data_IF_446032145751
#
_entry.id   IF_446032145751
#
_cell.length_a   1.000
_cell.length_b   1.000
_cell.length_c   1.000
_cell.angle_alpha   90.00
_cell.angle_beta   90.00
_cell.angle_gamma   90.00
#
_symmetry.space_group_name_H-M   'P 1'
#
loop_
_entity.id
_entity.type
_entity.pdbx_description
1 polymer ?
#
# COMPACT_ATOMS: atom_id res chain seq x y z
N UNK A 1 -18.19 23.83 10.15
CA UNK A 1 -19.19 24.23 9.55
C UNK A 1 -19.33 24.81 7.98
N UNK A 2 -19.71 25.09 7.18
CA UNK A 2 -19.83 25.55 6.22
C UNK A 2 -21.01 25.53 4.81
N UNK A 3 -21.25 25.86 3.99
CA UNK A 3 -22.17 25.99 2.74
C UNK A 3 -21.72 25.29 1.96
N UNK A 4 -22.56 23.97 1.47
CA UNK A 4 -22.44 23.53 -0.22
C UNK A 4 -23.52 23.91 -0.76
N UNK A 5 -22.56 24.05 -1.97
CA UNK A 5 -23.63 24.16 -3.15
C UNK A 5 -23.39 23.57 -4.30
N UNK A 6 -24.55 22.94 -4.66
CA UNK A 6 -24.81 21.97 -5.92
C UNK A 6 -25.49 22.52 -7.51
N UNK A 7 -25.14 22.22 -8.39
CA UNK A 7 -25.91 23.34 -9.41
C UNK A 7 -26.42 24.55 -9.08
N UNK A 8 -25.99 25.39 -8.67
CA UNK A 8 -26.48 26.76 -8.26
C UNK A 8 -26.91 26.72 -6.95
N UNK A 9 -27.50 25.75 -6.73
CA UNK A 9 -28.37 26.06 -5.30
C UNK A 9 -28.10 25.67 -3.90
N UNK A 10 -27.81 26.11 -2.59
CA UNK A 10 -27.50 25.65 -1.44
C UNK A 10 -28.13 24.53 -1.17
N UNK A 11 -27.30 23.07 -0.77
CA UNK A 11 -27.96 21.95 -0.21
C UNK A 11 -27.31 21.61 1.18
N UNK A 12 -28.09 20.62 1.72
CA UNK A 12 -27.67 20.25 2.61
C UNK A 12 -28.34 19.01 2.96
N UNK A 13 -27.50 17.75 2.64
CA UNK A 13 -27.17 16.35 2.63
C UNK A 13 -27.33 15.55 4.02
N UNK A 14 -28.78 15.18 4.70
CA UNK A 14 -28.76 14.52 5.59
C UNK A 14 -28.30 12.89 6.20
N UNK A 15 -28.46 12.45 4.74
CA UNK A 15 -28.37 11.16 4.48
C UNK A 15 -26.66 11.35 3.22
N UNK A 16 -26.65 9.76 2.86
CA UNK A 16 -25.55 9.80 1.67
C UNK A 16 -26.33 9.68 0.39
N UNK A 17 -28.18 9.24 0.50
CA UNK A 17 -29.51 8.56 -0.16
C UNK A 17 -30.03 10.12 -0.57
N UNK A 18 -29.69 11.31 0.12
CA UNK A 18 -29.81 12.33 -0.28
C UNK A 18 -28.83 12.49 -1.18
N UNK A 19 -27.48 12.54 -1.19
CA UNK A 19 -26.53 13.37 -2.23
C UNK A 19 -26.90 12.51 -2.96
N UNK A 20 -27.20 10.99 -2.80
CA UNK A 20 -27.23 10.49 -4.15
C UNK A 20 -28.64 10.84 -5.40
N UNK A 21 -29.44 11.03 -4.54
CA UNK A 21 -30.59 11.47 -4.82
C UNK A 21 -30.44 12.98 -6.15
N UNK A 22 -29.62 13.54 -5.09
CA UNK A 22 -29.03 14.87 -6.34
C UNK A 22 -28.33 14.44 -7.13
N UNK A 23 -27.73 13.35 -7.71
CA UNK A 23 -26.99 12.75 -8.54
C UNK A 23 -25.44 13.25 -8.43
N UNK A 24 -25.51 12.77 -7.14
CA UNK A 24 -23.65 12.24 -6.67
C UNK A 24 -23.66 10.89 -6.21
N UNK A 25 -22.33 10.46 -7.13
CA UNK A 25 -21.98 9.18 -7.21
C UNK A 25 -20.61 9.40 -5.82
N UNK A 26 -20.66 8.19 -5.38
CA UNK A 26 -19.07 8.27 -4.08
C UNK A 26 -18.38 6.45 -4.14
N UNK A 27 -17.38 6.46 -5.16
CA UNK A 27 -16.73 5.04 -5.11
C UNK A 27 -15.53 5.26 -3.29
N UNK A 28 -16.32 4.60 -2.60
CA UNK A 28 -15.34 4.48 -1.47
C UNK A 28 -14.24 3.83 -1.04
N UNK A 29 -13.25 4.55 -0.25
CA UNK A 29 -12.10 3.79 -0.21
C UNK A 29 -12.16 2.08 0.07
N UNK A 30 -13.43 1.70 0.90
CA UNK A 30 -13.18 0.33 1.10
C UNK A 30 -14.15 -0.07 0.44
N UNK A 31 -14.26 -1.24 -0.33
CA UNK A 31 -15.07 -1.89 -1.19
C UNK A 31 -16.88 -1.96 -0.21
N UNK A 32 -17.33 -1.53 -0.96
CA UNK A 32 -19.17 -1.45 -0.50
C UNK A 32 -19.56 -2.88 -1.17
N UNK A 33 -18.70 -3.84 -1.68
CA UNK A 33 -19.47 -4.65 -1.98
C UNK A 33 -20.04 -6.07 -1.27
N UNK A 34 -21.09 -6.71 -1.39
CA UNK A 34 -21.93 -8.21 -0.90
C UNK A 34 -20.64 -8.83 -1.49
N UNK A 35 -20.14 -9.80 -0.55
CA UNK A 35 -19.69 -10.81 -1.07
C UNK A 35 -20.39 -12.83 -2.46
N UNK A 36 -21.07 -12.68 -1.30
CA UNK A 36 -22.11 -13.54 -1.78
C UNK A 36 -23.42 -13.05 -3.20
N UNK A 37 -23.11 -12.01 -3.24
CA UNK A 37 -23.83 -11.55 -4.69
C UNK A 37 -23.24 -11.73 -5.48
N UNK A 38 -23.81 -11.55 -7.20
CA UNK A 38 -23.46 -11.55 -8.34
C UNK A 38 -23.10 -10.36 -8.20
N UNK A 39 -22.14 -10.09 -9.41
CA UNK A 39 -21.67 -8.91 -10.44
C UNK A 39 -22.68 -8.17 -10.75
N UNK A 40 -23.81 -8.34 -10.96
CA UNK A 40 -25.34 -7.57 -11.38
C UNK A 40 -25.93 -7.21 -10.33
N UNK A 41 -26.02 -8.08 -9.30
CA UNK A 41 -27.13 -7.47 -8.30
C UNK A 41 -25.95 -6.35 -7.26
N UNK A 42 -24.73 -6.96 -7.32
CA UNK A 42 -24.00 -5.70 -6.20
C UNK A 42 -23.62 -4.13 -7.42
N UNK A 43 -23.51 -4.57 -8.60
CA UNK A 43 -23.53 -2.86 -9.82
C UNK A 43 -25.23 -2.29 -9.46
N UNK A 44 -26.32 -3.03 -9.47
CA UNK A 44 -27.50 -2.01 -9.05
C UNK A 44 -28.15 -2.65 -7.58
N UNK A 45 -27.43 -2.91 -6.59
CA UNK A 45 -28.04 -2.94 -5.14
C UNK A 45 -28.90 -1.76 -4.78
N UNK A 46 -30.14 -1.57 -4.81
CA UNK A 46 -31.11 -0.57 -4.06
C UNK A 46 -31.77 0.15 -5.24
N UNK A 47 -30.81 -0.77 -6.89
CA UNK A 47 -31.88 0.25 -7.89
C UNK A 47 -32.10 -0.14 -8.88
N UNK A 48 -32.30 -2.07 -8.31
CA UNK A 48 -32.74 -2.91 -9.55
C UNK A 48 -33.74 -2.55 -10.59
N UNK A 49 -33.48 -2.99 -12.07
CA UNK A 49 -34.15 -2.36 -13.50
C UNK A 49 -35.69 -3.44 -12.70
N UNK A 50 -36.93 -2.62 -12.86
CA UNK A 50 -38.55 -3.30 -12.22
C UNK A 50 -38.88 -3.64 -13.39
N UNK A 51 -39.67 -4.93 -13.64
CA UNK A 51 -40.91 -4.75 -13.82
C UNK A 51 -42.15 -5.09 -13.16
N UNK A 52 -42.74 -4.22 -13.02
CA UNK A 52 -44.06 -4.50 -11.91
C UNK A 52 -43.46 -3.73 -10.71
N UNK A 53 -43.72 -4.93 -9.53
CA UNK A 53 -43.34 -4.70 -7.94
C UNK A 53 -42.14 -6.09 -8.23
N UNK A 54 -41.66 -6.65 -9.24
CA UNK A 54 -40.48 -7.22 -9.24
C UNK A 54 -39.17 -7.16 -10.10
N UNK A 55 -38.43 -7.95 -9.79
CA UNK A 55 -36.80 -6.85 -10.17
C UNK A 55 -36.74 -7.94 -11.84
N UNK A 56 -36.30 -7.12 -12.61
CA UNK A 56 -36.20 -7.70 -14.01
C UNK A 56 -35.10 -8.40 -14.13
N UNK A 57 -34.43 -9.40 -13.66
CA UNK A 57 -33.33 -9.92 -14.08
C UNK A 57 -32.60 -10.28 -15.39
N UNK A 58 -33.68 -10.30 -16.03
CA UNK A 58 -33.25 -10.07 -17.91
C UNK A 58 -32.65 -8.36 -18.22
N UNK A 59 -33.27 -7.67 -17.95
CA UNK A 59 -32.70 -6.17 -17.65
C UNK A 59 -31.78 -5.91 -16.88
N UNK A 60 -31.78 -6.31 -16.38
CA UNK A 60 -30.25 -6.33 -15.05
C UNK A 60 -29.53 -6.99 -15.35
N UNK A 61 -29.02 -8.26 -16.04
CA UNK A 61 -27.99 -8.98 -16.46
C UNK A 61 -27.45 -7.99 -17.76
N UNK A 62 -28.24 -7.33 -19.03
CA UNK A 62 -28.28 -6.46 -19.65
C UNK A 62 -27.08 -5.50 -19.52
N UNK A 63 -27.74 -4.66 -18.70
CA UNK A 63 -27.13 -3.59 -18.21
C UNK A 63 -25.74 -3.57 -17.81
N UNK A 64 -25.57 -4.74 -16.52
CA UNK A 64 -24.35 -4.98 -16.48
C UNK A 64 -23.38 -5.30 -17.14
N UNK A 65 -23.76 -6.18 -18.20
CA UNK A 65 -22.84 -6.73 -19.44
C UNK A 65 -22.43 -5.19 -20.58
N UNK A 66 -23.47 -3.98 -20.76
CA UNK A 66 -22.75 -3.00 -21.09
C UNK A 66 -22.26 -2.42 -20.38
N UNK A 67 -22.02 -2.15 -19.18
CA UNK A 67 -21.17 -1.95 -18.50
C UNK A 67 -20.03 -2.50 -18.19
N UNK A 68 -19.59 -3.69 -17.89
CA UNK A 68 -18.81 -4.65 -17.93
C UNK A 68 -17.92 -4.27 -19.04
N UNK A 69 -18.44 -3.86 -20.40
CA UNK A 69 -18.06 -4.03 -21.65
C UNK A 69 -17.12 -2.66 -21.82
N UNK A 70 -17.47 -1.67 -20.79
CA UNK A 70 -16.25 -0.50 -21.16
C UNK A 70 -14.83 -1.03 -20.66
N UNK A 71 -14.78 -2.24 -20.13
CA UNK A 71 -13.54 -2.38 -19.73
C UNK A 71 -13.47 -3.99 -20.20
N UNK A 72 -13.74 -3.91 -21.55
CA UNK A 72 -13.20 -5.22 -22.49
C UNK A 72 -11.38 -5.58 -22.83
N UNK A 73 -11.28 -5.88 -22.82
CA UNK A 73 -9.86 -6.61 -23.16
C UNK A 73 -8.57 -6.21 -22.17
N UNK A 74 -8.94 -5.54 -20.88
CA UNK A 74 -8.13 -5.52 -19.41
C UNK A 74 -9.38 -6.17 -18.25
N UNK A 75 -10.45 -6.07 -18.42
CA UNK A 75 -10.91 -6.88 -16.99
C UNK A 75 -10.40 -8.05 -16.53
N UNK A 76 -9.47 -9.03 -17.39
CA UNK A 76 -9.08 -10.24 -16.99
C UNK A 76 -10.29 -11.29 -17.73
N UNK A 77 -10.62 -12.66 -17.42
CA UNK A 77 -11.44 -13.12 -17.60
C UNK A 77 -12.28 -13.66 -16.31
N UNK A 78 -13.58 -13.80 -16.57
CA UNK A 78 -14.39 -14.51 -15.07
C UNK A 78 -15.42 -13.04 -14.48
N UNK A 79 -14.91 -11.86 -15.07
CA UNK A 79 -16.00 -10.75 -14.80
C UNK A 79 -17.11 -10.77 -15.76
N UNK A 80 -17.88 -11.46 -15.36
CA UNK A 80 -19.63 -11.94 -15.58
C UNK A 80 -20.64 -11.11 -14.96
N UNK A 81 -22.06 -11.06 -15.14
CA UNK A 81 -23.16 -10.44 -14.51
C UNK A 81 -23.03 -11.28 -13.72
N UNK A 82 -23.43 -12.32 -13.94
CA UNK A 82 -23.50 -14.04 -12.79
C UNK A 82 -22.22 -14.31 -12.05
N UNK A 83 -21.46 -13.69 -12.03
CA UNK A 83 -20.15 -14.21 -11.24
C UNK A 83 -20.01 -13.60 -9.25
N UNK A 84 -20.22 -14.68 -8.75
CA UNK A 84 -20.12 -14.21 -7.63
C UNK A 84 -18.91 -13.32 -6.46
N UNK A 85 -19.32 -12.07 -6.49
CA UNK A 85 -18.21 -10.83 -6.43
C UNK A 85 -17.36 -11.63 -4.93
N UNK A 86 -17.40 -12.40 -4.11
CA UNK A 86 -16.30 -13.10 -3.39
C UNK A 86 -15.30 -13.94 -3.96
N UNK A 87 -15.65 -14.59 -4.85
CA UNK A 87 -14.92 -15.28 -6.02
C UNK A 87 -14.00 -14.83 -6.88
N UNK A 88 -14.50 -13.02 -6.94
CA UNK A 88 -13.14 -12.12 -7.94
C UNK A 88 -11.73 -11.80 -7.71
N UNK A 89 -10.79 -12.17 -7.90
CA UNK A 89 -9.50 -11.37 -7.75
C UNK A 89 -9.96 -9.59 -7.35
N UNK A 90 -8.96 -8.87 -6.49
CA UNK A 90 -9.07 -7.89 -5.64
C UNK A 90 -9.26 -7.00 -7.29
N UNK A 91 -8.52 -6.95 -7.91
CA UNK A 91 -9.06 -5.91 -9.21
C UNK A 91 -10.10 -6.01 -9.84
N UNK A 92 -10.47 -7.39 -10.32
CA UNK A 92 -11.58 -7.20 -10.54
C UNK A 92 -12.96 -6.99 -9.73
N UNK A 93 -12.76 -6.82 -8.37
CA UNK A 93 -13.72 -6.09 -7.71
C UNK A 93 -13.53 -4.79 -7.42
N UNK A 94 -12.70 -3.87 -7.72
CA UNK A 94 -12.71 -2.71 -7.68
C UNK A 94 -13.18 -2.44 -8.88
N UNK A 95 -13.09 -3.02 -10.07
CA UNK A 95 -14.20 -3.04 -11.59
C UNK A 95 -15.43 -2.76 -11.30
N UNK A 96 -16.10 -4.11 -10.00
CA UNK A 96 -16.92 -3.79 -9.49
C UNK A 96 -17.63 -2.57 -9.12
N UNK A 97 -17.00 -2.11 -8.05
CA UNK A 97 -17.23 -1.16 -7.68
C UNK A 97 -17.43 0.04 -8.48
N UNK A 98 -16.28 0.69 -9.20
CA UNK A 98 -16.18 1.42 -10.54
C UNK A 98 -17.35 1.50 -11.15
N UNK A 99 -17.71 0.16 -11.43
CA UNK A 99 -19.07 0.07 -12.61
C UNK A 99 -20.45 0.75 -11.82
N UNK A 100 -20.49 -0.33 -10.39
CA UNK A 100 -21.57 0.20 -10.02
C UNK A 100 -21.56 1.91 -9.06
N UNK A 101 -20.56 2.53 -9.29
CA UNK A 101 -20.87 4.04 -9.69
C UNK A 101 -21.17 4.81 -10.83
N UNK A 102 -20.77 4.47 -11.91
CA UNK A 102 -21.31 4.43 -13.53
C UNK A 102 -22.51 4.46 -13.30
N UNK A 103 -22.97 3.13 -13.08
CA UNK A 103 -24.64 2.66 -13.22
C UNK A 103 -25.45 3.90 -12.47
N UNK A 104 -24.96 4.63 -11.51
CA UNK A 104 -25.60 5.91 -10.87
C UNK A 104 -26.27 6.69 -11.92
N UNK A 105 -25.52 7.16 -13.35
CA UNK A 105 -26.00 7.95 -13.86
C UNK A 105 -25.81 9.86 -13.37
N UNK A 106 -25.07 9.91 -12.20
CA UNK A 106 -24.58 10.99 -11.56
C UNK A 106 -23.76 12.27 -12.49
N UNK A 107 -24.28 13.35 -11.73
CA UNK A 107 -23.74 14.49 -12.76
C UNK A 107 -22.40 14.78 -12.18
N UNK A 108 -22.03 14.13 -10.54
CA UNK A 108 -21.14 14.26 -10.10
C UNK A 108 -20.50 13.08 -9.52
N UNK A 109 -19.39 13.00 -9.89
CA UNK A 109 -18.75 11.52 -9.03
C UNK A 109 -17.42 12.01 -8.42
N UNK A 110 -17.48 10.91 -7.63
CA UNK A 110 -15.94 11.37 -6.19
C UNK A 110 -15.62 9.75 -6.26
N UNK A 111 -14.36 9.83 -6.80
CA UNK A 111 -13.60 8.80 -6.93
C UNK A 111 -12.55 8.72 -5.69
N UNK A 112 -12.73 7.98 -4.77
CA UNK A 112 -11.97 8.08 -3.29
C UNK A 112 -10.56 6.71 -3.37
N UNK A 113 -9.53 7.05 -3.85
CA UNK A 113 -8.46 6.05 -4.39
C UNK A 113 -8.84 5.22 -5.13
N UNK A 114 -9.60 4.77 -6.49
CA UNK A 114 -10.01 4.20 -6.73
C UNK A 114 -9.37 3.11 -8.37
N UNK A 115 -8.22 3.41 -8.41
CA UNK A 115 -7.06 2.86 -9.06
C UNK A 115 -6.01 1.73 -8.15
N UNK A 116 -6.77 2.01 -6.94
CA UNK A 116 -5.38 1.20 -5.81
C UNK A 116 -5.32 0.00 -5.84
N UNK A 117 -6.20 -1.07 -6.87
CA UNK A 117 -5.92 -1.91 -7.23
C UNK A 117 -6.00 -2.62 -7.93
N UNK A 118 -5.92 -1.31 -9.09
CA UNK A 118 -5.99 -1.86 -10.55
C UNK A 118 -4.56 -2.18 -10.95
N UNK A 119 -4.01 -2.64 -12.23
CA UNK A 119 -3.48 -2.61 -13.14
C UNK A 119 -3.25 -1.31 -13.73
N UNK A 120 -1.87 -1.29 -14.23
CA UNK A 120 -1.58 -0.04 -15.44
C UNK A 120 -2.51 0.11 -16.58
N UNK A 121 -2.55 -1.15 -17.23
CA UNK A 121 -3.60 -1.41 -18.29
C UNK A 121 -5.23 -1.07 -18.12
N UNK A 122 -5.63 -1.52 -16.94
CA UNK A 122 -6.91 -0.82 -16.25
C UNK A 122 -6.85 -0.04 -15.86
N UNK A 123 -5.97 0.84 -15.43
CA UNK A 123 -5.88 2.72 -15.08
C UNK A 123 -6.19 2.82 -15.83
N UNK A 124 -5.25 2.82 -17.12
CA UNK A 124 -5.52 4.06 -18.43
C UNK A 124 -6.69 3.82 -19.06
N UNK A 125 -7.35 2.18 -18.94
CA UNK A 125 -8.94 2.71 -19.30
C UNK A 125 -10.28 2.95 -18.84
N UNK A 126 -9.80 3.10 -17.14
CA UNK A 126 -10.37 3.55 -16.39
C UNK A 126 -10.43 5.54 -16.86
N UNK A 127 -9.25 6.06 -16.95
CA UNK A 127 -9.13 7.55 -17.02
C UNK A 127 -10.01 8.02 -18.41
N UNK A 128 -9.09 6.67 -19.61
CA UNK A 128 -10.06 7.09 -20.95
C UNK A 128 -11.35 7.08 -20.61
N UNK A 129 -12.22 6.11 -20.33
CA UNK A 129 -13.51 6.61 -19.42
C UNK A 129 -14.18 7.46 -18.79
N UNK A 130 -13.43 8.09 -18.18
CA UNK A 130 -13.07 9.43 -16.58
C UNK A 130 -13.12 10.55 -18.17
N UNK A 131 -12.47 10.87 -19.19
CA UNK A 131 -12.52 11.74 -20.32
C UNK A 131 -13.52 11.63 -21.00
N UNK A 132 -13.97 10.60 -21.01
CA UNK A 132 -15.08 10.52 -22.16
C UNK A 132 -16.31 10.78 -21.48
N UNK A 133 -16.26 10.66 -20.29
CA UNK A 133 -17.81 11.10 -19.19
C UNK A 133 -17.23 12.80 -19.12
N UNK A 134 -16.33 13.10 -18.86
CA UNK A 134 -16.04 14.52 -18.78
C UNK A 134 -16.68 15.32 -20.04
N UNK A 135 -16.56 14.43 -20.91
CA UNK A 135 -17.36 15.42 -22.79
C UNK A 135 -18.89 15.00 -22.47
N UNK A 136 -19.36 14.28 -21.75
CA UNK A 136 -20.79 13.99 -21.57
C UNK A 136 -21.46 15.14 -20.30
N UNK A 137 -20.47 16.22 -20.15
CA UNK A 137 -20.74 17.40 -18.81
C UNK A 137 -20.78 16.64 -17.66
N UNK A 138 -20.46 15.21 -17.23
CA UNK A 138 -20.27 14.84 -15.72
C UNK A 138 -18.91 15.30 -15.28
N UNK A 139 -18.92 15.53 -14.37
CA UNK A 139 -17.80 16.19 -13.22
C UNK A 139 -17.10 15.31 -12.37
N UNK A 140 -15.80 14.65 -11.96
CA UNK A 140 -15.43 13.96 -11.21
C UNK A 140 -14.40 14.97 -10.68
N UNK A 141 -14.51 14.35 -9.09
CA UNK A 141 -13.48 14.90 -8.11
C UNK A 141 -12.70 13.30 -8.00
N UNK A 142 -11.19 13.65 -8.09
CA UNK A 142 -10.48 12.20 -7.78
C UNK A 142 -9.59 12.40 -6.79
N UNK A 143 -9.92 11.67 -5.63
CA UNK A 143 -9.02 11.77 -4.75
C UNK A 143 -7.71 10.51 -4.66
N UNK A 144 -6.39 10.87 -5.16
CA UNK A 144 -5.66 10.09 -5.04
C UNK A 144 -4.13 10.73 -4.41
N UNK A 145 -2.92 9.38 -4.06
CA UNK A 145 -1.60 9.88 -3.49
C UNK A 145 -0.55 9.97 -4.81
N UNK A 146 -1.42 8.99 -5.95
CA UNK A 146 -0.86 8.68 -6.89
C UNK A 146 -0.63 10.13 -7.97
N UNK A 147 0.95 10.56 -7.72
CA UNK A 147 0.70 12.01 -8.49
C UNK A 147 0.21 11.76 -10.40
N UNK A 148 0.72 10.70 -10.73
CA UNK A 148 1.15 10.43 -11.72
C UNK A 148 -0.67 10.23 -12.62
N UNK A 149 -1.09 9.74 -12.04
CA UNK A 149 -2.41 9.27 -12.33
C UNK A 149 -3.56 11.29 -12.29
N UNK A 150 -2.89 11.40 -11.47
CA UNK A 150 -3.66 13.42 -11.11
C UNK A 150 -3.55 13.94 -12.03
N UNK A 151 -2.20 13.74 -12.71
CA UNK A 151 -1.47 14.93 -13.87
C UNK A 151 -2.33 14.50 -15.30
N UNK A 152 -2.33 12.86 -15.29
CA UNK A 152 -2.74 12.30 -16.48
C UNK A 152 -4.32 12.29 -16.82
N UNK A 153 -5.35 12.86 -16.19
CA UNK A 153 -6.48 13.21 -16.14
C UNK A 153 -7.58 14.35 -15.36
N UNK A 154 -6.53 14.64 -14.28
CA UNK A 154 -7.29 15.94 -13.46
C UNK A 154 -6.96 17.24 -14.29
N UNK A 155 -7.49 18.57 -14.63
CA UNK A 155 -7.79 19.88 -14.76
C UNK A 155 -7.04 20.61 -13.87
N UNK A 156 -7.67 20.18 -12.76
CA UNK A 156 -7.33 21.32 -11.23
C UNK A 156 -6.67 20.42 -10.19
N UNK A 157 -6.09 21.42 -9.57
CA UNK A 157 -5.54 19.97 -7.97
C UNK A 157 -5.58 21.05 -6.95
N UNK A 158 -6.62 20.76 -5.93
CA UNK A 158 -6.23 20.99 -4.75
C UNK A 158 -5.98 20.49 -3.38
N UNK A 159 -4.90 20.82 -3.38
CA UNK A 159 -4.05 20.38 -2.14
C UNK A 159 -4.61 20.75 -1.01
N UNK A 160 -4.55 19.03 0.12
CA UNK A 160 -5.25 19.65 1.32
C UNK A 160 -4.18 19.07 2.46
N UNK A 161 -3.87 19.47 2.92
CA UNK A 161 -3.33 19.15 4.45
C UNK A 161 -4.21 19.83 5.71
N UNK A 162 -4.20 18.19 6.87
CA UNK A 162 -4.79 18.82 8.19
C UNK A 162 -6.00 19.35 8.38
N UNK A 163 -6.87 18.84 7.46
CA UNK A 163 -8.51 19.70 6.72
C UNK A 163 -8.23 20.98 6.36
N UNK A 164 -7.33 21.42 6.01
CA UNK A 164 -7.36 22.84 5.57
C UNK A 164 -7.01 22.89 4.07
N UNK A 165 -7.33 23.77 3.13
CA UNK A 165 -6.81 23.67 1.58
C UNK A 165 -5.20 24.23 1.75
N UNK A 166 -4.43 23.84 1.11
CA UNK A 166 -3.42 24.65 0.95
C UNK A 166 -3.24 25.39 -0.47
N UNK A 167 -3.36 25.01 -1.39
CA UNK A 167 -3.78 25.43 -3.18
C UNK A 167 -4.41 25.02 -4.00
N UNK A 168 -4.59 25.77 -4.35
CA UNK A 168 -5.48 25.52 -5.63
C UNK A 168 -4.75 25.65 -6.96
N UNK A 169 -4.60 24.80 -8.30
CA UNK A 169 -3.86 24.56 -9.14
C UNK A 169 -4.47 24.02 -10.18
N UNK A 170 -3.78 24.81 -11.43
CA UNK A 170 -4.46 24.54 -12.52
C UNK A 170 -2.97 23.17 -13.29
N UNK A 171 -3.34 21.99 -13.23
CA UNK A 171 -2.78 21.19 -13.97
C UNK A 171 -1.61 21.07 -14.92
N UNK A 172 -2.11 22.20 -15.93
CA UNK A 172 -1.49 22.43 -16.63
C UNK A 172 -0.09 23.72 -16.80
N UNK A 173 -0.40 24.00 -15.41
CA UNK A 173 0.38 25.55 -14.98
C UNK A 173 1.27 24.86 -13.85
N UNK A 174 1.54 24.06 -13.15
CA UNK A 174 2.00 23.35 -12.07
C UNK A 174 2.97 22.40 -12.70
N UNK A 175 3.49 21.70 -11.69
CA UNK A 175 4.77 20.93 -11.50
C UNK A 175 4.62 20.05 -10.62
N UNK A 176 5.35 18.99 -10.51
CA UNK A 176 4.57 17.37 -9.61
C UNK A 176 5.54 17.82 -8.32
N UNK A 177 6.74 18.56 -8.55
CA UNK A 177 7.63 18.91 -7.04
C UNK A 177 6.35 20.88 -6.23
N UNK A 178 6.40 21.11 -6.98
CA UNK A 178 5.30 22.27 -6.63
C UNK A 178 4.43 21.23 -5.93
N UNK A 179 3.30 20.21 -6.07
CA UNK A 179 2.24 19.92 -5.45
C UNK A 179 2.64 19.47 -4.63
N UNK A 180 3.98 18.41 -4.66
CA UNK A 180 5.02 17.82 -3.49
C UNK A 180 5.01 19.10 -2.08
N UNK A 181 5.50 19.79 -2.93
CA UNK A 181 6.01 20.72 -1.86
C UNK A 181 4.77 21.28 -0.86
N UNK A 182 3.89 21.38 -1.64
CA UNK A 182 2.45 21.86 -0.37
C UNK A 182 1.87 20.83 -0.28
N UNK A 183 2.01 19.74 -0.54
CA UNK A 183 1.46 18.40 0.07
C UNK A 183 1.85 17.99 1.46
N UNK A 184 3.69 18.05 1.44
CA UNK A 184 4.59 17.57 2.55
C UNK A 184 4.92 18.90 3.21
N UNK A 185 5.06 20.11 2.73
CA UNK A 185 5.38 21.94 3.25
C UNK A 185 7.02 21.20 3.62
N UNK A 186 7.71 22.12 4.10
CA UNK A 186 9.02 22.24 3.49
C UNK A 186 9.71 20.84 3.83
N UNK A 187 10.70 20.12 2.74
CA UNK A 187 10.46 18.53 2.89
C UNK A 187 12.11 18.78 2.93
N UNK A 188 12.16 18.30 4.39
CA UNK A 188 13.30 17.68 5.06
C UNK A 188 14.47 16.98 3.37
N UNK A 189 15.75 17.22 3.28
CA UNK A 189 15.78 16.97 2.29
C UNK A 189 16.39 15.50 2.24
N UNK A 190 15.89 14.53 1.38
CA UNK A 190 16.69 13.12 1.52
C UNK A 190 17.56 12.61 2.23
N UNK A 191 17.45 12.03 3.30
CA UNK A 191 19.39 11.92 4.21
C UNK A 191 20.59 11.13 3.23
N UNK A 192 21.39 12.32 3.22
CA UNK A 192 22.44 11.46 2.35
C UNK A 192 22.84 9.82 2.61
N UNK A 193 23.04 9.27 0.92
CA UNK A 193 22.92 7.91 0.59
C UNK A 193 24.57 7.71 1.44
N UNK A 194 24.34 6.23 2.54
CA UNK A 194 25.56 5.90 2.89
C UNK A 194 26.02 5.01 1.69
N UNK A 195 27.30 5.81 1.36
CA UNK A 195 28.06 4.56 0.24
C UNK A 195 28.38 3.39 0.81
N UNK A 196 28.81 2.12 -0.06
CA UNK A 196 29.07 1.12 1.18
C UNK A 196 30.40 0.95 1.68
N UNK A 197 30.30 0.70 3.43
CA UNK A 197 31.38 0.51 3.90
C UNK A 197 32.29 -0.46 3.36
N UNK A 198 33.11 0.31 2.36
CA UNK A 198 34.49 -0.54 1.55
C UNK A 198 35.58 -1.65 2.94
N UNK A 199 35.35 -3.03 3.19
CA UNK A 199 35.78 -3.36 4.44
C UNK A 199 35.43 -4.09 6.00
N UNK A 200 34.25 -3.47 5.62
CA UNK A 200 32.78 -4.09 6.65
C UNK A 200 32.55 -5.47 6.32
N UNK A 201 32.47 -6.12 7.54
CA UNK A 201 32.10 -7.49 7.18
C UNK A 201 30.29 -7.73 7.02
N UNK A 202 29.60 -8.50 6.40
CA UNK A 202 28.09 -8.53 5.80
C UNK A 202 27.43 -8.48 7.33
N UNK A 203 26.47 -8.02 8.08
CA UNK A 203 25.56 -8.39 8.70
C UNK A 203 24.37 -9.70 8.65
N UNK A 204 24.42 -9.22 7.47
CA UNK A 204 23.24 -10.68 6.77
C UNK A 204 24.33 -11.17 5.47
N UNK A 205 24.33 -12.97 5.59
CA UNK A 205 25.05 -13.10 4.06
C UNK A 205 23.83 -14.43 4.12
N UNK A 206 23.39 -14.39 2.96
CA UNK A 206 22.45 -15.27 2.30
C UNK A 206 23.08 -16.15 0.94
N UNK A 207 22.93 -17.22 0.92
CA UNK A 207 23.79 -18.33 -0.20
C UNK A 207 23.17 -19.42 -0.63
N UNK A 208 22.73 -19.47 -2.03
CA UNK A 208 21.72 -19.81 -2.73
C UNK A 208 20.36 -20.48 -2.17
N UNK A 209 19.53 -19.28 -1.54
CA UNK A 209 18.45 -19.68 -0.72
C UNK A 209 17.58 -20.11 -2.05
N UNK A 210 16.67 -21.32 -1.55
CA UNK A 210 15.66 -21.72 -2.40
C UNK A 210 14.26 -21.91 -1.86
N UNK A 211 13.30 -21.91 -2.54
CA UNK A 211 11.86 -21.90 -1.94
C UNK A 211 10.37 -21.82 -2.51
N UNK A 212 9.08 -21.41 -2.40
CA UNK A 212 8.49 -20.62 -3.14
C UNK A 212 8.86 -19.27 -3.47
N UNK A 213 8.76 -18.96 -5.16
CA UNK A 213 9.18 -17.44 -5.17
C UNK A 213 10.04 -17.02 -5.47
N UNK A 214 11.09 -18.15 -4.56
CA UNK A 214 12.83 -17.98 -4.75
C UNK A 214 13.82 -18.71 -5.17
N UNK A 215 14.60 -18.84 -6.22
CA UNK A 215 15.43 -19.40 -7.49
C UNK A 215 16.55 -19.68 -7.25
N UNK A 216 17.57 -19.84 -5.74
CA UNK A 216 19.38 -19.30 -5.94
C UNK A 216 19.28 -17.91 -5.57
N UNK A 217 19.08 -17.74 -5.06
CA UNK A 217 19.53 -15.92 -4.11
C UNK A 217 20.64 -16.14 -3.76
N UNK A 218 21.53 -15.50 -3.84
CA UNK A 218 22.62 -15.22 -3.08
C UNK A 218 22.87 -13.55 -3.04
N UNK A 219 22.89 -12.94 -1.54
CA UNK A 219 23.10 -11.88 -1.31
C UNK A 219 24.10 -11.34 0.20
N UNK A 220 24.27 -10.43 0.24
CA UNK A 220 25.39 -9.75 1.50
C UNK A 220 24.67 -8.39 1.69
N UNK A 221 24.49 -8.09 3.08
CA UNK A 221 24.02 -6.58 3.56
C UNK A 221 24.60 -6.20 4.37
N UNK A 222 24.87 -5.15 4.66
CA UNK A 222 26.30 -4.63 5.76
C UNK A 222 25.18 -3.59 6.88
N UNK A 223 25.70 -3.71 8.14
CA UNK A 223 25.33 -2.42 9.28
C UNK A 223 25.04 -1.28 8.64
N UNK A 224 23.80 -0.55 8.67
CA UNK A 224 23.57 0.35 8.32
C UNK A 224 23.26 0.80 7.21
N UNK A 225 22.83 -0.64 6.19
CA UNK A 225 22.59 -0.42 4.78
C UNK A 225 21.21 -0.80 4.51
N UNK A 226 20.73 -0.07 3.77
CA UNK A 226 19.19 -0.05 3.25
C UNK A 226 20.03 -0.36 1.52
N UNK A 227 19.41 -1.83 1.58
CA UNK A 227 19.38 -2.65 0.27
C UNK A 227 17.81 -2.43 -0.31
N UNK A 228 17.28 -1.94 -1.33
CA UNK A 228 16.34 -2.15 -2.14
C UNK A 228 16.01 -3.19 -2.85
N UNK A 229 14.51 -3.73 -2.77
CA UNK A 229 14.45 -5.00 -3.83
C UNK A 229 13.48 -4.53 -4.54
N UNK A 230 13.68 -4.21 -6.15
CA UNK A 230 12.90 -3.69 -7.14
C UNK A 230 13.17 -5.07 -7.80
N UNK A 231 11.88 -4.57 -9.25
CA UNK A 231 11.27 -5.44 -9.73
C UNK A 231 9.78 -6.03 -10.36
N UNK A 232 9.19 -6.32 -11.17
CA UNK A 232 7.70 -6.64 -10.98
C UNK A 232 6.80 -7.13 -9.88
N UNK A 233 6.06 -6.74 -9.61
CA UNK A 233 5.51 -7.51 -8.64
C UNK A 233 5.60 -9.00 -8.82
N UNK A 234 5.71 -9.73 -7.34
CA UNK A 234 5.49 -11.67 -7.86
C UNK A 234 6.57 -11.61 -8.26
N UNK A 235 7.81 -11.09 -8.42
CA UNK A 235 9.29 -11.84 -8.75
C UNK A 235 10.56 -12.43 -8.23
N UNK A 236 9.55 -12.68 -6.68
CA UNK A 236 10.38 -12.88 -5.59
C UNK A 236 10.42 -12.03 -4.40
N UNK A 237 10.47 -10.97 -4.47
CA UNK A 237 11.04 -9.72 -3.21
C UNK A 237 10.55 -10.02 -2.18
N UNK A 238 9.36 -10.00 -2.08
CA UNK A 238 8.15 -10.39 -0.74
C UNK A 238 8.60 -11.77 -0.24
N UNK A 239 8.75 -13.21 -1.28
CA UNK A 239 9.11 -14.67 -0.89
C UNK A 239 10.48 -14.30 -0.15
N UNK A 240 11.33 -13.65 -0.62
CA UNK A 240 12.62 -13.46 0.01
C UNK A 240 12.75 -13.21 1.52
N UNK A 241 11.87 -12.06 1.72
CA UNK A 241 11.75 -11.49 2.81
C UNK A 241 10.76 -12.40 4.06
N UNK A 242 9.44 -12.99 3.26
CA UNK A 242 9.28 -14.36 4.21
C UNK A 242 10.29 -15.21 4.58
N UNK A 243 10.55 -15.50 3.52
CA UNK A 243 11.62 -16.93 3.97
C UNK A 243 12.60 -16.39 4.75
N UNK A 244 13.05 -15.56 4.95
CA UNK A 244 14.12 -14.71 5.80
C UNK A 244 13.67 -14.50 7.23
N UNK A 245 12.46 -14.35 7.04
CA UNK A 245 11.75 -13.91 8.49
C UNK A 245 11.38 -15.84 8.76
N UNK A 246 10.69 -16.30 7.78
CA UNK A 246 10.31 -18.05 8.26
C UNK A 246 8.94 -18.25 8.57
N UNK A 247 8.30 -17.07 7.89
CA UNK A 247 7.15 -17.44 7.56
C UNK A 247 6.55 -17.86 6.17
N UNK A 248 7.92 -18.20 5.04
CA UNK A 248 7.74 -19.34 4.68
C UNK A 248 9.50 -19.97 4.28
N UNK A 249 9.34 -20.54 4.99
CA UNK A 249 11.10 -21.30 5.21
C UNK A 249 11.53 -21.48 4.03
N UNK A 250 12.36 -21.44 3.54
CA UNK A 250 13.37 -21.76 2.27
C UNK A 250 13.82 -23.28 2.32
N UNK A 251 13.59 -23.97 1.21
CA UNK A 251 14.20 -25.31 1.17
C UNK A 251 15.32 -26.05 0.99
N UNK A 252 15.82 -24.64 0.38
CA UNK A 252 17.40 -25.19 0.10
C UNK A 252 18.20 -23.66 0.69
N UNK A 253 19.60 -23.95 0.82
CA UNK A 253 20.23 -22.54 1.24
C UNK A 253 20.74 -22.64 2.38
N UNK A 254 21.82 -21.48 2.97
CA UNK A 254 22.16 -21.22 4.02
C UNK A 254 22.33 -19.59 5.02
N UNK A 255 21.89 -19.27 5.54
CA UNK A 255 21.61 -18.14 6.04
C UNK A 255 22.47 -17.64 7.27
N UNK A 256 23.33 -16.35 7.10
CA UNK A 256 24.75 -16.16 8.56
C UNK A 256 24.02 -14.59 8.81
N UNK A 257 24.02 -14.65 9.92
CA UNK A 257 23.65 -13.32 10.61
C UNK A 257 24.82 -13.00 11.28
N UNK A 258 25.52 -11.74 11.91
CA UNK A 258 26.30 -11.51 12.12
C UNK A 258 27.47 -12.68 12.61
N UNK A 259 27.64 -13.18 11.14
CA UNK A 259 28.94 -13.99 11.29
C UNK A 259 28.57 -15.43 11.90
N UNK A 260 27.28 -15.98 12.36
CA UNK A 260 26.83 -16.79 12.35
C UNK A 260 25.76 -17.39 11.64
N UNK A 261 25.72 -18.77 11.56
CA UNK A 261 24.50 -19.65 10.84
C UNK A 261 23.41 -19.84 11.57
N UNK A 262 22.10 -19.35 10.90
CA UNK A 262 21.01 -19.40 11.72
C UNK A 262 20.28 -19.95 10.51
N UNK A 263 19.29 -21.13 11.71
CA UNK A 263 18.47 -21.52 11.15
C UNK A 263 16.68 -21.02 11.28
N UNK A 264 16.41 -20.56 9.92
CA UNK A 264 14.99 -19.96 10.76
C UNK A 264 14.19 -20.86 9.69
N UNK A 265 13.71 -21.61 10.65
CA UNK A 265 11.87 -22.40 9.86
C UNK A 265 10.50 -22.07 10.47
N UNK A 266 10.68 -20.81 11.55
CA UNK A 266 9.55 -20.08 12.18
C UNK A 266 10.06 -19.12 12.77
N UNK A 267 8.73 -17.62 12.50
CA UNK A 267 8.98 -16.85 12.62
C UNK A 267 9.07 -15.90 13.95
N UNK A 268 9.11 -17.23 15.12
CA UNK A 268 10.12 -16.71 16.66
C UNK A 268 11.15 -16.92 16.72
N UNK A 269 11.83 -17.93 15.68
CA UNK A 269 13.28 -17.92 16.12
C UNK A 269 14.22 -16.58 15.05
N UNK A 270 13.51 -15.96 14.38
CA UNK A 270 14.16 -14.91 13.14
C UNK A 270 13.82 -13.82 14.46
N UNK A 271 12.50 -13.53 15.09
CA UNK A 271 12.39 -12.77 16.11
C UNK A 271 13.53 -12.63 17.15
N UNK A 272 13.83 -13.75 18.07
CA UNK A 272 14.74 -14.06 19.01
C UNK A 272 16.46 -13.78 17.86
N UNK A 273 16.73 -13.91 16.81
CA UNK A 273 18.08 -13.49 16.33
C UNK A 273 17.21 -11.96 15.95
N UNK A 274 16.65 -11.19 16.18
CA UNK A 274 16.80 -9.86 15.73
C UNK A 274 16.40 -9.18 14.70
N UNK A 275 15.60 -10.19 14.19
CA UNK A 275 14.78 -9.88 12.88
C UNK A 275 13.54 -9.09 13.29
N UNK A 276 13.29 -8.14 12.55
CA UNK A 276 11.97 -7.66 12.47
C UNK A 276 11.00 -7.80 11.13
N UNK A 277 9.61 -8.22 11.08
CA UNK A 277 9.19 -8.25 9.99
C UNK A 277 8.46 -7.26 9.48
N UNK A 278 7.91 -6.15 8.67
CA UNK A 278 6.83 -5.30 8.89
C UNK A 278 6.06 -5.69 7.14
N UNK A 279 4.62 -5.92 7.01
CA UNK A 279 3.81 -6.42 5.70
C UNK A 279 3.05 -5.00 5.47
N UNK A 280 3.16 -5.02 4.19
CA UNK A 280 2.33 -4.28 4.03
C UNK A 280 0.79 -4.89 3.68
N UNK A 281 0.01 -5.64 3.74
CA UNK A 281 -0.83 -6.76 4.15
C UNK A 281 -1.53 -6.35 5.61
N UNK A 282 -2.19 -4.87 6.16
CA UNK A 282 -2.29 -4.63 7.29
C UNK A 282 -3.20 -5.61 7.97
N UNK A 283 -4.16 -6.25 6.98
CA UNK A 283 -5.49 -6.53 7.76
C UNK A 283 -5.31 -8.23 7.53
N UNK A 284 -4.43 -8.84 6.88
CA UNK A 284 -3.75 -10.39 6.97
C UNK A 284 -2.98 -10.58 7.74
N UNK A 285 -1.68 -9.91 8.05
CA UNK A 285 -0.44 -10.07 8.58
C UNK A 285 -0.03 -9.39 9.82
N UNK A 286 -0.63 -8.34 9.66
CA UNK A 286 0.15 -7.58 10.58
C UNK A 286 -1.21 -6.90 12.19
N UNK A 287 -2.24 -7.10 11.89
CA UNK A 287 -3.15 -6.60 12.79
C UNK A 287 -3.95 -7.78 13.74
N UNK A 288 -3.70 -7.17 15.13
CA UNK A 288 -4.18 -8.29 15.88
C UNK A 288 -6.08 -7.68 16.05
N UNK A 289 -6.90 -8.01 15.21
CA UNK A 289 -7.93 -7.40 15.04
C UNK A 289 -8.76 -7.62 16.53
N UNK A 290 -9.62 -6.87 17.01
CA UNK A 290 -10.18 -6.70 18.34
C UNK A 290 -9.30 -6.96 19.46
N UNK A 291 -8.42 -6.69 19.19
CA UNK A 291 -7.19 -6.36 20.29
C UNK A 291 -6.75 -4.88 20.59
N UNK A 292 -6.56 -4.22 21.89
CA UNK A 292 -6.30 -2.99 21.84
C UNK A 292 -5.09 -2.67 21.22
N UNK A 293 -4.55 -1.12 21.20
CA UNK A 293 -3.38 -0.84 20.80
C UNK A 293 -1.98 -1.51 21.36
N UNK A 294 -1.90 -1.79 23.14
CA UNK A 294 -1.08 -2.04 23.99
C UNK A 294 -0.69 -3.06 23.24
N UNK A 295 -1.83 -4.10 23.09
CA UNK A 295 -1.76 -5.78 22.98
C UNK A 295 -0.88 -5.56 21.35
N UNK A 296 -1.07 -4.94 20.49
CA UNK A 296 -0.94 -4.91 19.08
C UNK A 296 0.53 -4.43 19.19
N UNK A 297 1.08 -3.28 20.20
CA UNK A 297 2.30 -2.68 20.40
C UNK A 297 2.91 -4.13 21.03
N UNK A 298 2.83 -4.62 22.43
CA UNK A 298 3.59 -5.66 22.71
C UNK A 298 4.30 -7.27 22.35
N UNK A 299 3.03 -7.42 20.94
CA UNK A 299 3.60 -8.92 20.82
C UNK A 299 4.63 -9.20 20.43
N UNK A 300 5.03 -8.37 19.93
CA UNK A 300 6.91 -9.12 19.20
C UNK A 300 8.01 -8.84 19.88
N UNK A 301 7.72 -7.71 21.24
CA UNK A 301 8.58 -7.64 22.10
C UNK A 301 8.65 -8.76 23.45
N UNK A 302 6.89 -9.60 23.53
CA UNK A 302 6.72 -10.63 24.40
C UNK A 302 7.48 -12.03 23.36
N UNK A 303 7.90 -12.27 22.17
CA UNK A 303 8.48 -13.21 21.88
C UNK A 303 10.08 -12.88 21.91
N UNK A 304 10.20 -11.42 21.67
CA UNK A 304 11.78 -11.62 21.29
C UNK A 304 12.53 -11.60 22.94
N UNK A 305 11.50 -11.03 23.81
CA UNK A 305 12.14 -11.05 25.31
C UNK A 305 11.62 -12.61 26.20
N UNK A 306 11.37 -13.40 25.34
CA UNK A 306 10.61 -14.94 26.13
C UNK A 306 9.79 -14.35 27.14
N UNK A 307 8.48 -13.88 27.14
CA UNK A 307 7.90 -13.36 28.22
C UNK A 307 6.60 -14.21 28.19
N UNK A 308 6.16 -15.33 29.66
CA UNK A 308 5.40 -16.21 30.14
C UNK A 308 4.73 -15.03 30.95
N UNK A 309 4.92 -14.08 31.10
CA UNK A 309 3.67 -13.21 32.25
C UNK A 309 3.90 -11.34 31.68
N UNK A 310 2.73 -10.75 30.77
CA UNK A 310 2.49 -9.43 30.69
C UNK A 310 2.08 -8.71 32.07
N UNK A 311 3.16 -7.75 32.15
CA UNK A 311 2.67 -6.89 33.36
C UNK A 311 2.61 -5.46 32.44
N UNK A 312 1.21 -5.18 32.12
CA UNK A 312 0.80 -3.38 31.57
C UNK A 312 1.89 -2.18 32.21
N UNK A 313 1.79 -2.39 33.75
CA UNK A 313 2.84 -0.72 34.09
C UNK A 313 4.06 -0.77 33.89
N UNK A 314 5.22 -2.31 33.93
CA UNK A 314 6.64 -2.20 32.92
C UNK A 314 6.44 -1.68 31.76
N UNK A 315 5.42 -2.52 31.01
CA UNK A 315 5.83 -2.50 29.38
C UNK A 315 4.88 -1.42 28.73
N UNK A 316 3.88 -0.67 29.15
CA UNK A 316 3.08 0.60 28.68
C UNK A 316 4.17 1.65 28.46
N UNK A 317 5.16 2.08 29.31
CA UNK A 317 5.86 3.03 29.13
C UNK A 317 7.28 3.15 28.35
N UNK A 318 7.54 1.69 28.08
CA UNK A 318 8.08 1.39 26.62
C UNK A 318 7.76 1.23 25.26
N UNK A 319 6.68 0.77 24.93
CA UNK A 319 5.96 0.67 23.90
C UNK A 319 5.49 1.96 23.85
N UNK A 320 4.76 3.32 24.74
CA UNK A 320 4.52 4.39 24.38
C UNK A 320 5.88 4.79 24.05
N UNK A 321 6.99 5.18 24.19
CA UNK A 321 8.06 5.56 23.85
C UNK A 321 8.15 5.55 22.40
N UNK A 322 8.15 4.31 22.13
CA UNK A 322 8.42 4.19 20.49
C UNK A 322 7.27 4.62 19.57
N UNK A 323 6.08 4.25 20.32
CA UNK A 323 4.30 4.93 19.64
C UNK A 323 4.66 6.80 19.28
N UNK A 324 5.40 6.80 20.37
CA UNK A 324 5.31 8.67 20.56
C UNK A 324 7.19 8.54 19.28
N UNK A 325 7.64 8.41 19.15
CA UNK A 325 8.64 8.64 18.92
C UNK A 325 8.03 8.51 16.78
N UNK A 326 7.34 7.79 16.45
CA UNK A 326 6.48 7.22 15.62
C UNK A 326 5.72 8.82 15.09
N UNK A 327 5.48 9.51 16.18
CA UNK A 327 4.30 10.58 16.46
C UNK A 327 3.05 9.66 16.01
N UNK A 328 2.49 8.70 16.30
CA UNK A 328 1.82 7.86 16.11
C UNK A 328 0.24 9.00 17.51
N UNK A 329 -1.13 9.02 17.20
CA UNK A 329 -1.93 9.83 17.58
C UNK A 329 -3.03 8.47 18.19
N UNK A 330 -3.49 8.40 19.26
CA UNK A 330 -4.22 8.27 19.95
C UNK A 330 -4.77 8.43 21.15
N UNK A 331 -6.17 8.38 21.19
CA UNK A 331 -7.09 8.58 22.77
C UNK A 331 -6.00 8.09 24.02
N UNK A 332 -5.98 6.03 23.94
CA UNK A 332 -5.37 5.73 24.65
C UNK A 332 -4.97 4.20 24.03
N UNK A 333 -3.91 3.74 25.24
CA UNK A 333 -3.29 2.37 24.76
C UNK A 333 -4.31 1.44 25.02
N UNK A 334 -5.31 1.48 25.78
CA UNK A 334 -6.14 0.22 26.03
C UNK A 334 -7.70 -0.03 24.71
N UNK A 335 -7.59 1.34 23.69
CA UNK A 335 -8.49 1.40 22.33
C UNK A 335 -8.28 0.21 21.71
N UNK A 336 -9.27 -0.19 21.11
CA UNK A 336 -8.77 -0.85 20.16
C UNK A 336 -8.19 -0.81 18.94
N UNK A 337 -7.66 -1.09 17.84
CA UNK A 337 -6.71 -1.07 17.09
C UNK A 337 -7.44 -0.34 16.13
N UNK A 338 -8.62 -0.94 15.65
CA UNK A 338 -9.71 -0.32 14.30
C UNK A 338 -10.00 0.87 14.59
N UNK A 339 -10.27 1.44 15.94
CA UNK A 339 -10.33 3.09 16.03
C UNK A 339 -9.37 3.99 15.62
N UNK A 340 -8.21 3.32 14.92
CA UNK A 340 -7.40 3.84 14.49
C UNK A 340 -7.26 4.44 12.81
N UNK A 341 -6.99 5.44 12.65
CA UNK A 341 -7.03 5.39 10.87
C UNK A 341 -6.08 4.59 10.36
N UNK A 342 -6.09 3.90 9.01
CA UNK A 342 -5.03 3.27 8.72
C UNK A 342 -3.84 4.07 8.55
N UNK A 343 -3.32 5.03 8.40
CA UNK A 343 -2.06 5.07 8.59
C UNK A 343 -1.24 5.00 9.81
N UNK A 344 -2.10 5.88 11.14
CA UNK A 344 -2.05 5.60 12.79
C UNK A 344 -2.06 4.14 12.75
N UNK A 345 -2.26 3.10 12.21
CA UNK A 345 -2.57 1.30 11.87
C UNK A 345 -0.88 0.97 12.19
N UNK A 346 -0.72 1.60 10.65
CA UNK A 346 0.72 1.12 10.28
C UNK A 346 1.63 1.55 10.86
N UNK A 347 1.85 2.75 11.80
CA UNK A 347 2.68 3.23 12.59
C UNK A 347 2.58 2.44 13.88
N UNK A 348 1.61 1.80 14.35
CA UNK A 348 1.86 1.10 15.47
C UNK A 348 2.63 -0.35 15.01
N UNK A 349 1.84 -0.87 13.49
CA UNK A 349 2.59 -2.11 13.17
C UNK A 349 4.19 -1.97 13.27
N UNK A 350 4.87 -1.03 12.83
CA UNK A 350 6.20 -0.65 12.80
C UNK A 350 6.72 -0.33 14.29
N UNK A 351 6.08 0.16 15.59
CA UNK A 351 6.38 0.48 16.71
C UNK A 351 6.46 -0.45 17.27
N UNK A 352 5.77 -1.94 17.00
CA UNK A 352 5.46 -3.49 17.32
C UNK A 352 6.52 -3.52 17.24
N UNK A 353 7.34 -3.68 16.15
CA UNK A 353 9.07 -4.38 15.79
C UNK A 353 10.03 -3.54 16.14
N UNK A 354 9.56 -2.20 16.41
CA UNK A 354 10.86 -1.48 16.95
C UNK A 354 10.87 -1.01 18.68
N UNK A 355 10.12 -1.84 19.04
CA UNK A 355 10.06 -2.27 20.60
C UNK A 355 11.47 -2.89 20.76
N UNK A 356 10.89 -4.07 19.55
CA UNK A 356 12.54 -5.17 19.93
C UNK A 356 13.70 -4.70 19.57
N UNK A 357 13.97 -3.60 19.60
CA UNK A 357 15.42 -3.08 19.09
C UNK A 357 15.88 -3.92 17.86
N UNK A 358 15.41 -4.06 17.04
CA UNK A 358 15.94 -5.14 16.09
C UNK A 358 17.41 -4.83 14.73
N UNK A 359 17.81 -5.72 14.64
CA UNK A 359 19.24 -5.47 14.10
C UNK A 359 19.08 -5.92 12.50
N UNK A 360 18.21 -6.93 11.78
CA UNK A 360 17.52 -6.49 11.00
C UNK A 360 16.11 -6.30 11.14
N UNK A 361 15.89 -5.38 9.40
CA UNK A 361 14.53 -5.05 9.21
C UNK A 361 14.28 -5.30 7.97
N UNK A 362 13.21 -6.10 8.14
CA UNK A 362 12.63 -6.81 6.57
C UNK A 362 11.19 -5.96 6.43
N UNK A 363 11.23 -5.15 5.54
CA UNK A 363 10.02 -4.24 5.39
C UNK A 363 9.09 -4.53 3.35
N UNK A 364 8.49 -5.51 3.54
CA UNK A 364 7.59 -5.77 2.57
C UNK A 364 6.75 -4.86 2.29
N UNK A 365 6.60 -3.54 1.85
CA UNK A 365 5.50 -3.07 0.96
C UNK A 365 5.06 -1.87 2.43
N UNK A 366 6.03 -1.52 2.98
CA UNK A 366 5.63 -1.17 4.08
C UNK A 366 4.74 0.51 4.18
N UNK A 367 4.90 0.99 3.20
CA UNK A 367 4.14 2.63 2.82
C UNK A 367 3.07 2.29 1.71
N UNK A 368 2.50 1.01 1.50
CA UNK A 368 1.62 0.44 1.24
C UNK A 368 0.22 1.04 1.93
N UNK A 369 -0.61 2.26 1.33
CA UNK A 369 -2.22 2.46 1.02
C UNK A 369 -1.96 3.80 2.61
N UNK A 370 -0.79 4.50 2.71
CA UNK A 370 -0.44 5.42 3.58
C UNK A 370 -0.64 6.50 3.23
N UNK A 371 -0.82 7.38 3.35
CA UNK A 371 -0.30 9.44 3.18
C UNK A 371 1.01 9.50 2.96
N UNK A 372 1.34 10.63 2.13
CA UNK A 372 2.65 11.09 1.60
C UNK A 372 3.32 11.63 2.84
N UNK A 373 3.05 12.27 4.15
CA UNK A 373 3.49 12.80 5.28
C UNK A 373 4.14 11.26 6.38
N UNK A 374 3.42 10.63 6.01
CA UNK A 374 2.87 9.29 7.18
C UNK A 374 4.28 8.51 6.41
N UNK A 375 4.32 8.88 4.96
CA UNK A 375 5.37 8.40 4.13
C UNK A 375 6.98 8.57 4.29
N UNK A 376 6.83 9.97 5.05
CA UNK A 376 8.31 10.48 4.74
C UNK A 376 9.14 10.45 6.49
N UNK A 377 7.85 10.69 7.09
CA UNK A 377 8.19 10.14 8.58
C UNK A 377 8.65 8.74 8.96
N UNK A 378 8.09 7.59 8.00
CA UNK A 378 8.90 6.29 8.43
C UNK A 378 9.95 6.04 7.42
N UNK A 379 10.36 6.59 6.44
CA UNK A 379 11.63 6.64 5.75
C UNK A 379 12.66 7.66 6.58
N UNK A 380 12.24 8.43 7.39
CA UNK A 380 13.26 8.98 7.89
C UNK A 380 13.59 8.71 9.07
N UNK A 381 12.88 7.90 9.51
CA UNK A 381 12.88 6.88 11.17
C UNK A 381 13.63 5.57 10.14
N UNK A 382 13.81 5.16 9.27
CA UNK A 382 13.96 3.97 8.65
C UNK A 382 15.61 4.09 8.60
N UNK A 383 15.70 5.40 7.83
CA UNK A 383 17.08 5.99 7.56
C UNK A 383 18.23 6.15 9.41
N UNK A 384 17.43 6.89 10.41
CA UNK A 384 17.56 6.68 11.66
C UNK A 384 17.83 5.29 12.49
N UNK A 385 17.30 3.95 11.63
CA UNK A 385 17.51 2.77 12.53
C UNK A 385 19.01 2.43 11.92
N UNK A 386 19.24 2.41 10.44
CA UNK A 386 20.51 2.10 9.22
C UNK A 386 21.01 2.97 10.14
N UNK A 387 21.24 4.28 10.37
CA UNK A 387 22.57 4.63 11.49
C UNK A 387 22.50 4.58 12.72
N UNK A 388 21.99 4.09 13.47
CA UNK A 388 22.22 3.27 14.29
C UNK A 388 23.02 1.55 14.41
N UNK A 389 23.18 1.08 13.16
CA UNK A 389 23.85 0.15 12.68
C UNK A 389 22.80 -0.94 12.18
N UNK A 390 21.25 -0.76 12.30
CA UNK A 390 20.49 -2.08 11.82
C UNK A 390 20.63 -2.48 10.25
N UNK A 391 20.70 -3.58 9.64
CA UNK A 391 20.44 -3.54 8.57
C UNK A 391 19.15 -3.50 7.63
N UNK A 392 18.90 -2.93 6.73
CA UNK A 392 17.15 -3.00 6.13
C UNK A 392 17.03 -3.77 4.90
N UNK A 393 16.40 -4.24 4.69
CA UNK A 393 16.14 -4.88 3.16
C UNK A 393 14.75 -4.44 2.94
N UNK A 394 14.22 -3.90 2.08
CA UNK A 394 13.12 -2.69 1.52
C UNK A 394 12.72 -3.07 0.12
N UNK A 395 11.64 -3.93 0.47
CA UNK A 395 10.60 -3.96 -1.02
C UNK A 395 9.64 -2.52 -1.12
N UNK A 396 9.39 -2.29 -2.13
CA UNK A 396 8.05 -1.01 -2.52
C UNK A 396 7.70 -1.49 -3.65
N UNK A 397 6.15 -1.07 -3.53
CA UNK A 397 5.54 -1.33 -4.85
C UNK A 397 5.61 0.52 -5.96
N UNK A 398 6.33 1.03 -5.08
CA UNK A 398 6.68 2.29 -6.04
C UNK A 398 8.14 2.36 -6.13
N UNK A 399 8.40 2.34 -7.64
CA UNK A 399 10.14 2.49 -7.61
C UNK A 399 10.90 3.27 -7.20
N UNK A 400 9.83 4.57 -6.90
CA UNK A 400 10.52 5.95 -6.71
C UNK A 400 11.57 6.07 -5.04
N UNK A 401 10.07 5.16 -4.04
CA UNK A 401 10.74 4.83 -3.10
C UNK A 401 11.94 4.06 -2.63
N UNK A 402 12.30 3.26 -3.73
CA UNK A 402 13.37 2.44 -3.69
C UNK A 402 14.49 3.51 -4.00
N UNK A 403 14.10 4.10 -5.14
CA UNK A 403 15.47 4.98 -5.72
C UNK A 403 15.76 5.94 -4.64
N UNK A 404 14.81 6.32 -3.84
CA UNK A 404 15.45 7.45 -3.31
C UNK A 404 15.68 7.15 -1.64
N UNK A 405 15.49 6.03 -1.07
CA UNK A 405 15.95 5.76 -0.04
C UNK A 405 17.08 4.94 0.51
N UNK A 406 16.93 3.87 -0.93
CA UNK A 406 17.97 2.76 -0.66
C UNK A 406 19.65 2.87 -1.26
N UNK A 407 20.74 2.77 -0.48
CA UNK A 407 21.74 2.60 -0.57
C UNK A 407 22.03 1.90 -1.73
N UNK A 408 21.73 0.72 -1.93
CA UNK A 408 21.61 -0.40 -3.05
C UNK A 408 20.58 -0.86 -3.59
N UNK A 409 20.65 -1.20 -5.18
CA UNK A 409 19.38 -2.23 -5.01
C UNK A 409 20.09 -3.62 -5.79
N UNK A 410 19.18 -4.09 -5.50
CA UNK A 410 18.80 -5.37 -6.76
C UNK A 410 17.06 -6.14 -6.96
N UNK A 411 17.91 -5.82 -8.23
CA UNK A 411 16.60 -6.34 -9.24
C UNK A 411 16.34 -7.34 -9.26
N UNK A 412 15.17 -8.26 -9.09
CA UNK A 412 14.30 -9.30 -9.13
C UNK A 412 13.60 -9.53 -10.30
N UNK A 413 14.18 -10.64 -11.28
CA UNK A 413 13.15 -10.92 -12.42
C UNK A 413 13.01 -12.66 -12.06
N UNK A 414 12.14 -13.29 -12.01
CA UNK A 414 11.49 -14.82 -12.44
C UNK A 414 12.14 -15.40 -11.08
N UNK A 415 12.62 -14.76 -10.08
CA UNK A 415 12.50 -15.27 -8.29
C UNK A 415 14.37 -15.49 -8.50
N UNK A 416 14.97 -14.77 -8.99
CA UNK A 416 16.60 -14.41 -9.26
C UNK A 416 16.71 -13.36 -8.80
N UNK A 417 18.01 -12.81 -8.46
CA UNK A 417 18.52 -11.20 -8.65
C UNK A 417 18.86 -11.48 -10.25
N UNK A 418 18.61 -10.61 -11.12
CA UNK A 418 18.83 -9.85 -12.44
C UNK A 418 20.02 -8.88 -12.48
N UNK A 419 20.20 -8.14 -11.86
CA UNK A 419 21.41 -7.06 -11.55
C UNK A 419 21.12 -6.41 -9.90
N UNK A 420 22.37 -6.12 -9.73
CA UNK A 420 22.43 -5.20 -8.58
C UNK A 420 22.94 -3.61 -8.94
N UNK A 421 22.20 -2.78 -8.68
CA UNK A 421 22.68 -1.06 -8.86
C UNK A 421 23.17 -0.84 -7.82
N UNK A 422 24.03 0.22 -7.85
CA UNK A 422 24.50 0.81 -7.20
C UNK A 422 25.00 2.43 -8.00
N UNK A 423 25.30 3.34 -6.94
CA UNK A 423 25.77 5.01 -7.04
C UNK A 423 24.78 5.29 -8.22
N UNK A 424 25.27 5.76 -9.82
CA UNK A 424 24.65 6.73 -10.99
C UNK A 424 24.04 5.62 -11.41
N UNK A 425 24.22 4.26 -11.11
CA UNK A 425 23.78 2.73 -12.33
C UNK A 425 21.77 2.67 -10.82
N UNK A 426 21.59 3.92 -10.09
CA UNK A 426 20.66 3.44 -9.62
C UNK A 426 19.54 4.46 -10.20
N UNK A 427 18.87 4.11 -11.28
CA UNK A 427 18.11 4.52 -12.16
C UNK A 427 16.93 3.80 -12.63
N UNK A 428 15.79 4.59 -12.82
CA UNK A 428 14.45 4.26 -13.09
C UNK A 428 14.26 2.41 -14.48
N UNK A 429 15.44 3.70 -15.28
CA UNK A 429 15.27 3.22 -16.82
C UNK A 429 16.23 1.69 -16.43
N UNK A 430 17.49 1.74 -15.86
CA UNK A 430 18.16 0.64 -15.41
C UNK A 430 17.59 -0.55 -14.61
N UNK A 431 16.63 -0.03 -13.36
CA UNK A 431 15.68 -0.78 -12.76
C UNK A 431 14.59 -1.38 -13.92
N UNK A 432 14.06 -1.08 -14.85
CA UNK A 432 12.98 -1.42 -15.35
C UNK A 432 13.73 -2.32 -16.01
N UNK A 433 14.73 -2.03 -17.17
CA UNK A 433 15.78 -3.00 -17.80
C UNK A 433 16.10 -4.43 -17.24
N UNK A 434 16.74 -4.23 -16.48
CA UNK A 434 16.78 -5.79 -15.26
C UNK A 434 15.94 -6.23 -14.80
N UNK A 435 14.34 -5.81 -14.81
CA UNK A 435 13.35 -6.32 -14.34
C UNK A 435 12.68 -7.28 -15.08
N UNK A 436 13.12 -6.73 -16.51
CA UNK A 436 12.50 -7.51 -18.04
C UNK A 436 13.59 -8.32 -18.62
N UNK A 437 14.67 -8.42 -17.96
CA UNK A 437 15.66 -9.50 -18.41
C UNK A 437 16.47 -9.26 -19.45
N UNK A 438 16.51 -7.93 -19.91
CA UNK A 438 17.07 -7.25 -20.89
C UNK A 438 18.55 -7.15 -20.54
N UNK A 439 19.57 -8.05 -20.14
CA UNK A 439 20.62 -8.05 -19.67
C UNK A 439 21.82 -7.49 -21.23
N UNK A 440 22.09 -5.60 -20.70
CA UNK A 440 23.28 -5.26 -21.47
C UNK A 440 23.96 -6.40 -21.98
#
# INVERSE_FOLDING_TARGET
>A
SGTIRFNGENVRFKSPRDAENAGIALFYQELSLIPQLSVADNIFLGREPKRGVFVDSKALKAEARRLIALFDGVAGTGLEPDAIVGNLPPDQRQLVEILKVFAQNASLMIMDEATAALDGRQSERFFEILRAKKADGISTIMISHRLDEVFAVCDRITVMRNGATISELDTAATTREAVVHDMVGDVRAAPARQQGRAGAAPSLKVTDVAGEGVRGISLEAYPGEIVGLAGLQGQGQSALLKGLFGASPFAAGQIQFEGRDVAIGKPSQAVHNGFAYVSGDRGRDASLQGRSIFENLVAALMVREKMRLVRPATLKPRVQKVADDMKTKFAGMDMPIGTLSGGNQQKIFISRWLATAPKLLLLDDPTKGIDLGAKADLFALMRQQADAGATILLYSSEDAEILEYADRILVFNGGRISAELTGADMTSVNMTRAAYGDAA
#
